data_IF_844026530396
#
_entry.id   IF_844026530396
#
_cell.length_a   1.000
_cell.length_b   1.000
_cell.length_c   1.000
_cell.angle_alpha   90.00
_cell.angle_beta   90.00
_cell.angle_gamma   90.00
#
_symmetry.space_group_name_H-M   'P 1'
#
loop_
_entity.id
_entity.type
_entity.pdbx_description
1 polymer ?
2 non-polymer ?
3 water ?
#
# COMPACT_ATOMS: atom_id res chain seq x y z
N UNK A 1 4.67 20.20 -17.25
CA UNK A 1 5.61 20.62 -18.28
C UNK A 1 6.84 19.74 -18.38
N UNK A 2 7.05 18.82 -17.41
CA UNK A 2 8.30 18.05 -17.34
C UNK A 2 8.20 16.67 -17.96
N UNK A 3 7.03 16.30 -18.46
CA UNK A 3 6.92 15.07 -19.21
C UNK A 3 6.44 13.89 -18.38
N UNK A 4 6.56 12.72 -19.02
CA UNK A 4 5.84 11.56 -18.53
C UNK A 4 6.29 11.17 -17.14
N UNK A 5 7.60 11.25 -16.84
CA UNK A 5 7.99 10.79 -15.51
C UNK A 5 7.35 11.64 -14.43
N UNK A 6 7.40 12.97 -14.60
CA UNK A 6 6.76 13.83 -13.62
C UNK A 6 5.29 13.51 -13.51
N UNK A 7 4.63 13.30 -14.65
CA UNK A 7 3.20 13.03 -14.64
C UNK A 7 2.88 11.71 -13.95
N UNK A 8 3.69 10.67 -14.19
CA UNK A 8 3.43 9.39 -13.54
C UNK A 8 3.50 9.53 -12.03
N UNK A 9 4.52 10.25 -11.54
CA UNK A 9 4.67 10.43 -10.10
C UNK A 9 3.49 11.19 -9.51
N UNK A 10 3.01 12.22 -10.21
CA UNK A 10 1.83 12.93 -9.72
C UNK A 10 0.61 12.03 -9.71
N UNK A 11 0.44 11.17 -10.74
CA UNK A 11 -0.70 10.26 -10.76
C UNK A 11 -0.64 9.29 -9.58
N UNK A 12 0.57 8.82 -9.27
CA UNK A 12 0.77 7.93 -8.11
C UNK A 12 0.46 8.65 -6.82
N UNK A 13 0.88 9.91 -6.67
CA UNK A 13 0.43 10.70 -5.52
C UNK A 13 -1.09 10.67 -5.39
N UNK A 14 -1.80 10.83 -6.51
CA UNK A 14 -3.26 10.78 -6.47
C UNK A 14 -3.80 9.42 -6.08
N UNK A 15 -3.21 8.33 -6.58
CA UNK A 15 -3.68 7.00 -6.16
C UNK A 15 -3.56 6.85 -4.65
N UNK A 16 -2.42 7.28 -4.10
CA UNK A 16 -2.17 7.18 -2.68
C UNK A 16 -3.19 8.01 -1.90
N UNK A 17 -3.44 9.24 -2.34
CA UNK A 17 -4.48 10.06 -1.71
C UNK A 17 -5.82 9.32 -1.69
N UNK A 18 -6.18 8.67 -2.80
CA UNK A 18 -7.46 7.95 -2.83
C UNK A 18 -7.45 6.78 -1.85
N UNK A 19 -6.35 6.04 -1.80
CA UNK A 19 -6.28 4.90 -0.89
C UNK A 19 -6.39 5.30 0.58
N UNK A 20 -5.93 6.51 0.93
CA UNK A 20 -5.97 7.01 2.29
C UNK A 20 -7.29 7.72 2.61
N UNK A 21 -8.12 7.96 1.62
CA UNK A 21 -9.32 8.78 1.80
C UNK A 21 -10.50 7.98 2.39
N UNK A 22 -11.48 8.74 2.92
CA UNK A 22 -12.64 8.11 3.55
C UNK A 22 -13.37 7.16 2.58
N UNK A 23 -13.27 7.44 1.29
CA UNK A 23 -13.94 6.62 0.27
C UNK A 23 -13.73 5.13 0.47
N UNK A 24 -12.51 4.72 0.87
CA UNK A 24 -12.18 3.31 1.01
C UNK A 24 -11.99 2.87 2.44
N UNK A 25 -12.46 3.67 3.42
CA UNK A 25 -12.10 3.38 4.81
C UNK A 25 -12.72 2.08 5.34
N UNK A 26 -13.75 1.53 4.70
CA UNK A 26 -14.29 0.26 5.19
C UNK A 26 -13.28 -0.86 5.17
N UNK A 27 -12.35 -0.85 4.22
CA UNK A 27 -11.37 -1.94 4.10
C UNK A 27 -9.94 -1.47 4.15
N UNK A 28 -9.66 -0.18 3.93
CA UNK A 28 -8.26 0.26 3.85
C UNK A 28 -7.66 0.52 5.22
N UNK A 29 -8.47 0.71 6.27
CA UNK A 29 -7.91 1.20 7.52
C UNK A 29 -6.80 0.35 8.14
N UNK A 30 -6.75 -1.00 7.98
CA UNK A 30 -5.64 -1.74 8.59
C UNK A 30 -4.31 -1.44 7.97
N UNK A 31 -4.31 -0.72 6.85
CA UNK A 31 -3.10 -0.42 6.08
C UNK A 31 -2.66 1.03 6.21
N UNK A 32 -3.35 1.81 7.05
CA UNK A 32 -2.98 3.23 7.21
C UNK A 32 -1.65 3.41 7.93
N UNK A 33 -1.28 2.51 8.85
CA UNK A 33 -0.15 2.71 9.75
C UNK A 33 0.61 1.39 9.82
N UNK A 34 1.89 1.42 10.22
CA UNK A 34 2.64 0.15 10.39
C UNK A 34 1.90 -0.80 11.33
N UNK A 35 1.93 -2.10 11.00
CA UNK A 35 1.45 -3.11 11.95
C UNK A 35 2.15 -2.90 13.28
N UNK A 36 1.38 -2.74 14.35
CA UNK A 36 1.95 -2.64 15.70
C UNK A 36 1.89 -4.03 16.30
N UNK A 37 3.00 -4.78 16.14
CA UNK A 37 3.00 -6.18 16.55
C UNK A 37 2.83 -6.33 18.05
N UNK A 38 3.38 -5.38 18.82
CA UNK A 38 3.23 -5.45 20.28
C UNK A 38 1.79 -5.21 20.68
N UNK A 39 1.15 -4.18 20.11
CA UNK A 39 -0.24 -3.87 20.50
C UNK A 39 -1.17 -4.98 20.05
N UNK A 40 -0.90 -5.59 18.89
CA UNK A 40 -1.78 -6.62 18.38
C UNK A 40 -1.43 -8.00 18.92
N UNK A 41 -0.38 -8.09 19.75
CA UNK A 41 0.11 -9.35 20.31
C UNK A 41 0.44 -10.37 19.23
N UNK A 42 1.11 -9.92 18.16
CA UNK A 42 1.56 -10.79 17.04
C UNK A 42 3.03 -11.06 17.28
N UNK A 43 3.32 -12.04 18.14
CA UNK A 43 4.70 -12.24 18.59
C UNK A 43 5.62 -12.82 17.54
N UNK A 44 5.07 -13.31 16.43
CA UNK A 44 5.85 -13.83 15.34
C UNK A 44 5.85 -12.92 14.12
N UNK A 45 5.21 -11.72 14.20
CA UNK A 45 5.05 -10.90 12.99
C UNK A 45 6.40 -10.55 12.35
N UNK A 46 7.32 -9.97 13.12
CA UNK A 46 8.59 -9.55 12.56
C UNK A 46 9.57 -10.69 12.29
N UNK A 47 9.28 -11.89 12.77
CA UNK A 47 10.02 -13.08 12.38
C UNK A 47 9.59 -13.58 11.02
N UNK A 48 8.37 -13.25 10.58
CA UNK A 48 7.85 -13.77 9.32
C UNK A 48 7.84 -12.70 8.23
N UNK A 49 7.60 -11.46 8.61
CA UNK A 49 7.60 -10.34 7.68
C UNK A 49 8.88 -9.55 7.87
N UNK A 50 9.80 -9.63 6.89
CA UNK A 50 11.11 -8.99 7.03
C UNK A 50 11.12 -7.56 6.56
N UNK A 51 10.14 -7.14 5.76
CA UNK A 51 10.11 -5.78 5.20
C UNK A 51 8.70 -5.24 5.37
N UNK A 52 8.36 -4.78 6.56
CA UNK A 52 7.01 -4.22 6.77
C UNK A 52 6.74 -3.01 5.86
N UNK A 53 5.49 -2.83 5.47
CA UNK A 53 5.19 -1.65 4.67
C UNK A 53 3.73 -1.28 4.92
N UNK A 54 3.40 0.01 4.78
CA UNK A 54 2.04 0.49 5.06
C UNK A 54 1.88 1.82 4.34
N UNK A 55 0.65 2.30 4.26
CA UNK A 55 0.39 3.50 3.45
C UNK A 55 1.03 4.77 4.00
N UNK A 56 1.16 4.93 5.32
CA UNK A 56 1.84 6.14 5.82
C UNK A 56 3.30 6.14 5.44
N UNK A 57 3.93 4.96 5.38
CA UNK A 57 5.34 4.90 4.94
C UNK A 57 5.44 5.18 3.46
N UNK A 58 4.54 4.60 2.65
CA UNK A 58 4.53 4.93 1.22
C UNK A 58 4.38 6.44 1.03
N UNK A 59 3.49 7.07 1.81
CA UNK A 59 3.34 8.52 1.70
C UNK A 59 4.62 9.28 2.06
N UNK A 60 5.26 8.92 3.19
CA UNK A 60 6.50 9.59 3.55
C UNK A 60 7.52 9.49 2.43
N UNK A 61 7.67 8.30 1.85
CA UNK A 61 8.69 8.10 0.80
C UNK A 61 8.29 8.80 -0.50
N UNK A 62 7.02 8.74 -0.88
CA UNK A 62 6.56 9.38 -2.10
C UNK A 62 6.66 10.90 -2.00
N UNK A 63 6.28 11.46 -0.83
CA UNK A 63 6.37 12.90 -0.67
C UNK A 63 7.81 13.39 -0.69
N UNK A 64 8.74 12.58 -0.13
CA UNK A 64 10.14 12.84 -0.24
C UNK A 64 10.77 12.48 -1.57
N UNK A 65 9.95 12.04 -2.53
CA UNK A 65 10.38 11.67 -3.88
C UNK A 65 11.47 10.60 -3.86
N UNK A 66 11.31 9.62 -2.95
CA UNK A 66 12.28 8.54 -2.86
C UNK A 66 12.01 7.42 -3.86
N UNK A 67 10.82 7.39 -4.45
CA UNK A 67 10.59 6.45 -5.54
C UNK A 67 11.05 7.08 -6.84
N UNK A 68 11.98 6.47 -7.56
CA UNK A 68 12.48 7.11 -8.80
C UNK A 68 11.51 7.07 -9.93
N UNK A 69 10.52 6.18 -9.88
CA UNK A 69 9.56 6.02 -10.96
C UNK A 69 8.31 5.36 -10.39
N UNK A 70 7.29 5.22 -11.25
CA UNK A 70 6.04 4.67 -10.77
C UNK A 70 6.20 3.21 -10.38
N UNK A 71 7.13 2.49 -11.03
CA UNK A 71 7.29 1.09 -10.67
C UNK A 71 7.82 0.95 -9.26
N UNK A 72 8.67 1.89 -8.82
CA UNK A 72 9.18 1.81 -7.46
C UNK A 72 8.08 2.02 -6.43
N UNK A 73 7.20 2.98 -6.70
CA UNK A 73 6.05 3.21 -5.85
C UNK A 73 5.17 1.97 -5.82
N UNK A 74 4.89 1.39 -6.99
CA UNK A 74 4.01 0.22 -7.02
C UNK A 74 4.61 -0.95 -6.25
N UNK A 75 5.93 -1.10 -6.32
CA UNK A 75 6.57 -2.18 -5.61
C UNK A 75 6.28 -2.10 -4.11
N UNK A 76 6.34 -0.89 -3.53
CA UNK A 76 6.08 -0.83 -2.09
C UNK A 76 4.60 -1.01 -1.77
N UNK A 77 3.68 -0.51 -2.62
CA UNK A 77 2.26 -0.76 -2.36
C UNK A 77 1.99 -2.26 -2.41
N UNK A 78 2.60 -2.94 -3.39
CA UNK A 78 2.34 -4.36 -3.53
C UNK A 78 3.04 -5.16 -2.44
N UNK A 79 4.20 -4.69 -1.96
CA UNK A 79 4.82 -5.29 -0.78
C UNK A 79 3.89 -5.28 0.45
N UNK A 80 3.22 -4.15 0.68
CA UNK A 80 2.23 -4.07 1.73
C UNK A 80 1.16 -5.15 1.59
N UNK A 81 0.59 -5.30 0.38
CA UNK A 81 -0.42 -6.36 0.20
C UNK A 81 0.19 -7.75 0.39
N UNK A 82 1.35 -7.99 -0.24
CA UNK A 82 2.00 -9.30 -0.15
C UNK A 82 2.31 -9.69 1.29
N UNK A 83 2.75 -8.72 2.10
CA UNK A 83 3.01 -9.04 3.52
C UNK A 83 1.74 -9.56 4.18
N UNK A 84 0.58 -8.95 3.84
CA UNK A 84 -0.65 -9.37 4.48
C UNK A 84 -1.03 -10.77 4.01
N UNK A 85 -0.91 -11.03 2.70
CA UNK A 85 -1.19 -12.37 2.21
C UNK A 85 -0.23 -13.40 2.81
N UNK A 86 1.03 -13.02 3.04
CA UNK A 86 2.01 -14.01 3.51
C UNK A 86 1.77 -14.39 4.98
N UNK A 87 1.43 -13.38 5.81
CA UNK A 87 1.41 -13.59 7.25
C UNK A 87 0.12 -14.24 7.73
N UNK A 88 -1.03 -13.84 7.20
CA UNK A 88 -2.32 -14.16 7.76
C UNK A 88 -2.89 -15.43 7.14
N UNK A 89 -3.82 -16.10 7.83
CA UNK A 89 -4.50 -17.24 7.21
C UNK A 89 -5.22 -16.79 5.94
N UNK A 90 -5.25 -17.63 4.90
CA UNK A 90 -5.81 -17.17 3.61
C UNK A 90 -7.28 -16.88 3.65
N UNK A 91 -8.03 -17.44 4.61
CA UNK A 91 -9.45 -17.14 4.67
C UNK A 91 -9.76 -15.98 5.61
N UNK A 92 -8.74 -15.27 6.09
CA UNK A 92 -9.01 -14.27 7.11
C UNK A 92 -9.62 -13.02 6.50
N UNK A 93 -10.47 -12.37 7.29
CA UNK A 93 -11.04 -11.07 6.91
C UNK A 93 -9.96 -10.07 6.44
N UNK A 94 -8.82 -10.01 7.14
CA UNK A 94 -7.83 -8.99 6.78
C UNK A 94 -7.26 -9.24 5.39
N UNK A 95 -7.21 -10.49 4.95
CA UNK A 95 -6.76 -10.78 3.60
C UNK A 95 -7.79 -10.30 2.59
N UNK A 96 -9.08 -10.47 2.91
CA UNK A 96 -10.11 -9.95 2.03
C UNK A 96 -10.06 -8.44 1.98
N UNK A 97 -9.74 -7.83 3.10
CA UNK A 97 -9.66 -6.37 3.09
C UNK A 97 -8.47 -5.89 2.23
N UNK A 98 -7.32 -6.56 2.37
CA UNK A 98 -6.18 -6.21 1.53
C UNK A 98 -6.53 -6.37 0.07
N UNK A 99 -7.24 -7.44 -0.25
CA UNK A 99 -7.59 -7.67 -1.65
C UNK A 99 -8.57 -6.64 -2.18
N UNK A 100 -9.53 -6.20 -1.35
CA UNK A 100 -10.43 -5.12 -1.79
C UNK A 100 -9.64 -3.86 -2.10
N UNK A 101 -8.66 -3.53 -1.25
CA UNK A 101 -7.86 -2.36 -1.50
C UNK A 101 -6.94 -2.56 -2.71
N UNK A 102 -6.40 -3.78 -2.90
CA UNK A 102 -5.57 -4.02 -4.07
C UNK A 102 -6.40 -3.94 -5.35
N UNK A 103 -7.69 -4.31 -5.29
CA UNK A 103 -8.50 -4.19 -6.50
C UNK A 103 -8.55 -2.73 -6.94
N UNK A 104 -8.66 -1.83 -5.96
CA UNK A 104 -8.66 -0.39 -6.26
C UNK A 104 -7.30 0.02 -6.82
N UNK A 105 -6.24 -0.36 -6.11
CA UNK A 105 -4.90 0.00 -6.54
C UNK A 105 -4.63 -0.45 -7.98
N UNK A 106 -4.85 -1.74 -8.25
CA UNK A 106 -4.51 -2.27 -9.58
C UNK A 106 -5.33 -1.60 -10.66
N UNK A 107 -6.60 -1.33 -10.39
CA UNK A 107 -7.42 -0.63 -11.37
C UNK A 107 -6.87 0.75 -11.68
N UNK A 108 -6.61 1.55 -10.64
CA UNK A 108 -6.10 2.89 -10.91
C UNK A 108 -4.73 2.85 -11.55
N UNK A 109 -3.86 1.97 -11.05
CA UNK A 109 -2.49 1.89 -11.60
C UNK A 109 -2.53 1.50 -13.07
N UNK A 110 -3.43 0.59 -13.45
CA UNK A 110 -3.48 0.12 -14.84
C UNK A 110 -3.91 1.23 -15.77
N UNK A 111 -4.58 2.25 -15.25
CA UNK A 111 -5.12 3.34 -16.07
C UNK A 111 -4.23 4.58 -16.02
N UNK A 112 -3.03 4.45 -15.48
CA UNK A 112 -2.06 5.54 -15.51
C UNK A 112 -1.74 5.85 -16.98
N UNK A 113 -1.97 7.08 -17.45
CA UNK A 113 -1.62 7.39 -18.85
C UNK A 113 -0.11 7.25 -19.09
#
# INVERSE_FOLDING_TARGET
SMGKLSEHLRYCDSILREMLSKKHAAYAWPFYKPVDAEALELHDYHDIIKHPMDLSTVKRKMDGREYPDAQGFAADVRLMFSNCYKYNPPDHEVVAMARKLQDVFEMRFAKMP
#
